data_IF_669063356763
#
_entry.id   IF_669063356763
#
_cell.length_a   1.000
_cell.length_b   1.000
_cell.length_c   1.000
_cell.angle_alpha   90.00
_cell.angle_beta   90.00
_cell.angle_gamma   90.00
#
_symmetry.space_group_name_H-M   'P 1'
#
loop_
_entity.id
_entity.type
_entity.pdbx_description
1 polymer ?
#
# COMPACT_ATOMS: atom_id res chain seq x y z
N UNK A 1 0.33 11.00 6.95
CA UNK A 1 0.18 10.03 6.39
C UNK A 1 -1.39 9.73 6.47
N UNK A 2 -1.96 9.44 5.26
CA UNK A 2 -3.40 9.12 5.26
C UNK A 2 -3.30 7.67 5.65
N UNK A 3 -3.73 7.05 6.37
CA UNK A 3 -3.94 5.18 6.42
C UNK A 3 -5.53 5.06 5.97
N UNK A 4 -4.85 4.63 4.05
CA UNK A 4 -6.16 3.89 4.02
C UNK A 4 -6.93 2.91 4.46
N UNK A 5 -7.87 2.36 4.63
CA UNK A 5 -8.73 1.86 5.51
C UNK A 5 -9.30 0.77 4.61
N UNK A 6 -9.67 1.11 3.38
CA UNK A 6 -10.74 0.29 2.44
C UNK A 6 -10.19 0.83 1.16
N UNK A 7 -10.30 0.05 0.14
CA UNK A 7 -10.06 -0.53 -1.39
C UNK A 7 -11.20 -0.81 -2.08
N UNK A 8 -11.23 -0.55 -3.26
CA UNK A 8 -12.31 -1.00 -4.42
C UNK A 8 -11.18 -1.62 -5.87
N UNK A 9 -11.67 -2.78 -5.61
CA UNK A 9 -11.36 -3.38 -6.60
C UNK A 9 -12.20 -3.71 -7.63
N UNK A 10 -11.95 -3.08 -8.85
CA UNK A 10 -12.79 -4.18 -10.13
C UNK A 10 -11.85 -4.05 -11.32
N UNK A 11 -12.01 -4.84 -12.22
CA UNK A 11 -11.21 -5.55 -13.15
C UNK A 11 -10.75 -5.07 -14.37
N UNK A 12 -10.92 -3.58 -14.57
CA UNK A 12 -10.42 -3.00 -15.45
C UNK A 12 -9.46 -2.09 -15.40
N UNK A 13 -9.09 -1.58 -14.00
CA UNK A 13 -8.71 -0.53 -12.98
C UNK A 13 -8.15 -1.16 -12.44
N UNK A 14 -8.15 -2.15 -11.59
CA UNK A 14 -7.39 -2.96 -10.81
C UNK A 14 -7.63 -2.40 -9.13
N UNK A 15 -6.43 -1.47 -8.29
CA UNK A 15 -7.12 -1.20 -6.84
C UNK A 15 -7.30 -0.15 -6.86
N UNK A 16 -8.26 0.80 -6.22
CA UNK A 16 -8.42 2.10 -5.50
C UNK A 16 -8.33 2.30 -4.28
N UNK A 17 -7.40 3.15 -3.62
CA UNK A 17 -7.15 3.37 -1.57
C UNK A 17 -8.00 4.24 -1.14
N UNK A 18 -8.63 4.02 0.01
CA UNK A 18 -9.34 5.23 0.43
C UNK A 18 -9.01 5.14 1.90
N UNK A 19 -9.31 6.41 2.41
CA UNK A 19 -9.17 6.72 3.92
C UNK A 19 -10.59 6.31 4.80
N UNK A 20 -11.86 6.17 4.03
CA UNK A 20 -13.24 5.99 4.55
C UNK A 20 -13.67 5.15 4.06
N UNK A 21 -14.74 4.16 4.56
CA UNK A 21 -15.72 3.69 3.68
C UNK A 21 -16.62 4.11 3.21
N UNK A 22 -17.32 5.49 3.25
CA UNK A 22 -18.29 6.52 2.86
C UNK A 22 -17.40 6.00 1.24
N UNK A 23 -16.31 6.95 1.47
CA UNK A 23 -15.37 7.17 -0.02
C UNK A 23 -15.18 6.11 -0.82
N UNK A 24 -14.87 5.13 -0.50
CA UNK A 24 -15.03 3.36 -1.11
C UNK A 24 -16.38 3.15 -1.89
N UNK A 25 -17.30 3.34 -1.18
CA UNK A 25 -18.63 2.96 -1.38
C UNK A 25 -19.06 4.03 -2.54
N UNK A 26 -19.19 5.36 -2.49
CA UNK A 26 -18.91 6.72 -3.37
C UNK A 26 -18.36 5.94 -4.60
N UNK A 27 -17.07 5.71 -4.58
CA UNK A 27 -16.39 5.32 -5.76
C UNK A 27 -16.72 4.29 -6.47
N UNK A 28 -16.97 3.04 -5.55
CA UNK A 28 -17.90 1.80 -6.24
C UNK A 28 -18.89 1.72 -7.08
N UNK A 29 -19.68 2.93 -6.63
CA UNK A 29 -21.37 3.42 -7.08
C UNK A 29 -20.94 4.12 -8.61
N UNK A 30 -19.67 5.13 -8.75
CA UNK A 30 -19.28 5.53 -9.85
C UNK A 30 -18.82 4.58 -10.54
N UNK A 31 -17.81 3.69 -10.60
CA UNK A 31 -17.33 2.34 -11.41
C UNK A 31 -18.44 1.78 -11.89
N UNK A 32 -19.79 1.03 -10.92
CA UNK A 32 -20.69 0.77 -11.23
C UNK A 32 -21.56 1.17 -12.37
N UNK A 33 -21.87 3.43 -12.11
CA UNK A 33 -22.18 3.68 -13.28
C UNK A 33 -21.89 3.63 -14.44
N UNK A 34 -20.06 3.20 -14.56
CA UNK A 34 -19.30 3.40 -15.52
C UNK A 34 -19.68 1.64 -16.01
N UNK A 35 -19.82 1.17 -15.43
CA UNK A 35 -20.22 -0.21 -16.11
C UNK A 35 -21.54 -0.17 -16.80
N UNK A 36 -22.70 0.09 -16.01
CA UNK A 36 -23.81 0.29 -16.38
C UNK A 36 -23.96 1.14 -18.18
N UNK A 37 -23.76 1.97 -18.35
CA UNK A 37 -23.20 2.82 -19.31
C UNK A 37 -22.93 1.98 -20.48
N UNK A 38 -21.14 1.37 -20.29
CA UNK A 38 -21.59 0.41 -21.63
C UNK A 38 -22.12 -1.18 -21.63
N UNK A 39 -22.69 -1.28 -20.56
CA UNK A 39 -23.82 -2.51 -20.78
C UNK A 39 -25.01 -1.96 -21.75
N UNK A 40 -25.25 -0.87 -21.99
CA UNK A 40 -26.10 -0.14 -22.85
C UNK A 40 -26.01 -0.77 -24.28
N UNK A 41 -25.08 -0.93 -24.86
CA UNK A 41 -24.88 -1.36 -25.85
C UNK A 41 -24.40 -2.96 -26.45
N UNK A 42 -23.18 -3.33 -24.79
CA UNK A 42 -22.93 -5.43 -25.19
C UNK A 42 -23.77 -5.82 -24.00
N UNK A 43 -24.36 -5.47 -22.96
CA UNK A 43 -25.19 -6.20 -22.07
C UNK A 43 -23.81 -6.10 -20.74
N UNK A 44 -24.76 -6.47 -19.61
CA UNK A 44 -23.77 -6.56 -18.41
C UNK A 44 -22.37 -7.86 -18.70
N UNK A 45 -21.28 -7.46 -18.41
CA UNK A 45 -20.05 -8.92 -18.69
C UNK A 45 -20.29 -8.96 -17.17
N UNK A 46 -19.83 -10.52 -16.99
CA UNK A 46 -19.40 -11.25 -15.86
C UNK A 46 -18.33 -10.63 -14.90
N UNK A 47 -17.48 -9.95 -16.05
CA UNK A 47 -16.49 -9.14 -15.00
C UNK A 47 -16.82 -7.88 -13.62
N UNK A 48 -18.40 -7.64 -13.96
CA UNK A 48 -19.39 -6.23 -12.95
C UNK A 48 -19.35 -7.01 -11.86
N UNK A 49 -19.54 -8.29 -11.66
CA UNK A 49 -19.68 -9.34 -10.50
C UNK A 49 -18.55 -9.40 -9.52
N UNK A 50 -17.44 -8.85 -10.18
CA UNK A 50 -16.26 -8.66 -9.48
C UNK A 50 -15.62 -7.33 -8.72
N UNK A 51 -16.51 -6.54 -8.68
CA UNK A 51 -16.31 -5.32 -8.74
C UNK A 51 -16.52 -5.36 -6.69
N UNK A 52 -15.32 -5.17 -6.05
CA UNK A 52 -15.70 -5.43 -4.62
C UNK A 52 -15.06 -4.37 -3.82
N UNK A 53 -15.55 -4.13 -2.86
CA UNK A 53 -15.06 -3.03 -1.33
C UNK A 53 -14.39 -3.92 -0.41
N UNK A 54 -13.40 -3.73 -0.05
CA UNK A 54 -12.85 -4.28 0.56
C UNK A 54 -12.01 -3.48 1.74
N UNK A 55 -11.97 -4.07 3.49
CA UNK A 55 -11.38 -3.67 4.12
C UNK A 55 -9.50 -3.89 4.58
N UNK A 56 -8.90 -2.71 4.55
CA UNK A 56 -7.23 -3.44 4.66
C UNK A 56 -7.27 -3.68 6.00
N UNK A 57 -6.67 -4.85 6.37
CA UNK A 57 -6.07 -5.38 7.54
C UNK A 57 -5.21 -5.13 8.24
N UNK A 58 -3.61 -4.97 7.43
CA UNK A 58 -2.25 -5.32 7.61
C UNK A 58 -1.96 -3.97 6.64
N UNK A 59 -0.94 -3.29 7.31
CA UNK A 59 0.14 -2.77 6.08
C UNK A 59 1.45 -2.83 6.78
N UNK A 60 2.13 -2.17 5.58
CA UNK A 60 3.63 -2.45 6.05
C UNK A 60 4.36 -1.14 6.97
N UNK A 61 5.13 -1.53 7.57
CA UNK A 61 5.62 -0.27 8.49
C UNK A 61 7.57 -0.27 8.54
N UNK A 62 8.13 0.41 8.35
CA UNK A 62 9.45 0.60 8.45
C UNK A 62 9.76 0.22 10.10
N UNK A 63 10.74 -0.72 9.81
CA UNK A 63 11.19 -1.27 11.32
C UNK A 63 12.69 -1.70 11.36
N UNK A 64 13.22 -1.94 12.86
CA UNK A 64 14.68 -2.11 12.73
C UNK A 64 15.76 -1.08 12.02
N UNK A 65 15.26 -0.14 11.89
CA UNK A 65 16.24 1.48 11.45
C UNK A 65 17.70 1.44 12.42
N UNK A 66 19.01 1.44 11.66
CA UNK A 66 19.59 1.56 12.05
C UNK A 66 20.26 2.96 11.06
N UNK A 67 21.05 3.83 11.98
CA UNK A 67 21.77 4.69 11.06
C UNK A 67 22.83 5.09 11.38
N UNK A 68 23.52 5.25 9.87
CA UNK A 68 25.16 5.05 10.01
C UNK A 68 25.88 6.19 11.04
N UNK A 69 26.51 5.94 11.70
CA UNK A 69 27.60 6.76 12.76
C UNK A 69 29.19 6.98 11.88
N UNK A 70 29.08 7.75 11.82
CA UNK A 70 30.50 8.53 11.65
C UNK A 70 30.70 7.84 9.97
N UNK A 71 32.20 8.01 9.66
CA UNK A 71 33.02 7.87 8.22
C UNK A 71 33.02 5.98 8.46
N UNK A 72 32.33 5.55 7.27
CA UNK A 72 32.76 4.09 6.66
C UNK A 72 34.54 3.79 7.20
N UNK A 73 35.14 3.05 7.46
CA UNK A 73 36.14 2.78 7.24
C UNK A 73 36.57 1.80 5.83
N UNK A 74 37.80 1.03 5.49
CA UNK A 74 38.49 0.89 4.52
C UNK A 74 37.54 -0.47 3.96
N UNK A 75 36.96 -1.07 5.10
CA UNK A 75 36.33 -2.57 5.17
C UNK A 75 34.59 -1.79 4.65
N UNK A 76 34.22 -0.81 5.01
CA UNK A 76 32.81 -0.39 4.64
C UNK A 76 31.70 -0.59 6.19
N UNK A 77 32.72 -0.60 7.20
CA UNK A 77 32.21 -0.88 8.45
C UNK A 77 32.08 0.66 8.91
N UNK A 78 30.63 1.55 9.77
CA UNK A 78 30.77 2.26 10.61
C UNK A 78 31.28 2.06 12.03
N UNK A 79 31.31 3.38 12.92
CA UNK A 79 32.00 3.52 14.29
C UNK A 79 31.23 2.29 15.22
N UNK A 80 30.15 1.72 14.78
CA UNK A 80 29.52 0.72 15.42
C UNK A 80 29.74 -0.92 15.30
N UNK A 81 30.44 -0.59 14.05
CA UNK A 81 31.16 -1.92 13.21
C UNK A 81 29.81 -3.25 13.07
N UNK A 82 29.12 -1.84 12.41
CA UNK A 82 28.01 -2.19 11.17
C UNK A 82 28.71 -2.14 9.66
N UNK A 83 28.32 -3.03 9.39
CA UNK A 83 28.90 -2.75 7.57
C UNK A 83 27.73 -2.22 7.02
N UNK A 84 27.89 -1.33 5.99
CA UNK A 84 27.09 -0.47 5.37
C UNK A 84 27.59 -0.54 3.53
N UNK A 85 28.47 -1.49 2.91
CA UNK A 85 28.65 -2.22 1.97
C UNK A 85 28.51 -0.86 0.74
N UNK A 86 27.81 -0.86 -0.30
CA UNK A 86 27.61 0.12 -1.46
C UNK A 86 26.82 0.91 -0.96
N UNK A 87 26.25 1.09 0.15
CA UNK A 87 25.20 1.49 0.50
C UNK A 87 24.88 3.34 0.17
N UNK A 88 24.73 4.05 -0.24
CA UNK A 88 24.82 5.45 -0.39
C UNK A 88 23.89 6.22 0.61
N UNK A 89 23.05 5.32 1.47
CA UNK A 89 22.05 5.52 2.18
C UNK A 89 22.50 5.68 3.73
N UNK A 90 22.47 6.88 4.66
CA UNK A 90 23.25 6.96 5.71
C UNK A 90 22.00 5.92 7.05
N UNK A 91 21.03 5.47 6.37
CA UNK A 91 20.03 4.60 7.21
C UNK A 91 19.73 3.16 6.54
N UNK A 92 19.87 2.41 7.13
CA UNK A 92 19.33 0.76 6.91
C UNK A 92 17.81 0.42 7.74
N UNK A 93 17.30 -0.24 6.83
CA UNK A 93 15.93 -0.38 7.72
C UNK A 93 15.35 -1.78 6.80
N UNK A 94 14.41 -2.43 7.83
CA UNK A 94 13.35 -3.40 7.29
C UNK A 94 12.11 -2.68 6.91
N UNK A 95 11.18 -4.11 6.69
CA UNK A 95 9.55 -3.41 6.61
C UNK A 95 8.93 -5.12 7.18
N UNK A 96 7.99 -4.67 8.15
CA UNK A 96 7.11 -5.59 8.86
C UNK A 96 5.58 -5.35 8.38
N UNK A 97 5.12 -6.15 8.06
CA UNK A 97 3.48 -6.35 7.92
C UNK A 97 3.06 -6.24 9.40
N UNK A 98 1.81 -5.03 9.51
CA UNK A 98 1.56 -4.83 11.35
C UNK A 98 -0.20 -4.44 10.81
N UNK A 99 -0.74 -4.99 11.89
CA UNK A 99 -1.82 -4.88 11.87
C UNK A 99 -2.54 -3.43 12.00
N UNK A 100 -3.58 -3.19 11.28
CA UNK A 100 -3.99 -1.89 11.03
C UNK A 100 -4.79 -1.19 12.37
N UNK A 101 -4.60 -0.70 13.74
CA UNK A 101 -5.35 -0.40 14.48
C UNK A 101 -4.73 -1.24 16.14
N UNK A 102 -3.69 -1.94 15.98
CA UNK A 102 -3.41 -2.60 16.62
C UNK A 102 -2.11 -1.43 17.44
N UNK A 103 -3.00 -0.44 18.05
CA UNK A 103 -1.81 0.58 19.15
C UNK A 103 -2.02 -0.39 20.38
N UNK A 104 -0.53 -0.62 21.03
CA UNK A 104 -0.56 -1.12 22.04
C UNK A 104 -0.04 0.29 22.68
#
# INVERSE_FOLDING_TARGET
>A
MTHYRYFVYDPENGCEFFATEKEALDYAEEVLDAYREVAYDDGWDESTEQIVVGTITHQVEKCNVVTKKGTLDDDGYDENGVYWGSLESDEMHDYQLVRIGAQR
#
